data_IF_111900774698
#
_entry.id   IF_111900774698
#
_cell.length_a   1.000
_cell.length_b   1.000
_cell.length_c   1.000
_cell.angle_alpha   90.00
_cell.angle_beta   90.00
_cell.angle_gamma   90.00
#
_symmetry.space_group_name_H-M   'P 1'
#
loop_
_entity.id
_entity.type
_entity.pdbx_description
1 polymer ?
#
# COMPACT_ATOMS: atom_id res chain seq x y z
N UNK A 1 -22.37 32.31 30.95
CA UNK A 1 -22.32 30.93 29.92
C UNK A 1 -21.34 31.23 28.85
N UNK A 2 -20.20 32.07 28.45
CA UNK A 2 -19.21 32.45 27.44
C UNK A 2 -18.20 31.85 27.97
N UNK A 3 -18.03 31.66 28.96
CA UNK A 3 -16.37 30.76 29.74
C UNK A 3 -16.46 29.47 29.52
N UNK A 4 -17.76 28.72 29.58
CA UNK A 4 -17.78 27.43 29.18
C UNK A 4 -17.49 26.59 27.27
N UNK A 5 -17.40 27.15 26.68
CA UNK A 5 -17.34 26.99 25.34
C UNK A 5 -15.71 27.83 25.44
N UNK A 6 -15.11 28.09 25.63
CA UNK A 6 -13.36 28.67 25.76
C UNK A 6 -13.15 27.36 26.25
N UNK A 7 -13.39 26.76 27.60
CA UNK A 7 -12.61 25.56 27.93
C UNK A 7 -12.73 24.15 26.97
N UNK A 8 -13.61 24.07 26.40
CA UNK A 8 -14.18 23.24 25.38
C UNK A 8 -13.30 23.17 24.09
N UNK A 9 -12.61 24.46 23.73
CA UNK A 9 -11.88 24.44 22.57
C UNK A 9 -10.70 23.69 22.20
N UNK A 10 -10.27 23.51 23.38
CA UNK A 10 -8.86 22.64 23.42
C UNK A 10 -9.17 20.87 23.56
N UNK A 11 -10.63 20.17 23.73
CA UNK A 11 -11.22 19.27 23.03
C UNK A 11 -11.10 19.36 21.94
N UNK A 12 -11.72 20.00 20.98
CA UNK A 12 -11.96 19.90 19.51
C UNK A 12 -10.79 19.72 18.80
N UNK A 13 -9.43 20.48 19.33
CA UNK A 13 -7.99 20.32 18.92
C UNK A 13 -7.73 19.13 18.74
N UNK A 14 -8.13 17.86 19.78
CA UNK A 14 -7.77 16.65 19.51
C UNK A 14 -8.25 15.82 18.79
N UNK A 15 -9.11 16.06 18.35
CA UNK A 15 -9.98 15.36 17.28
C UNK A 15 -9.43 16.08 15.59
N UNK A 16 -8.97 16.95 15.52
CA UNK A 16 -8.10 17.16 14.16
C UNK A 16 -7.46 15.97 13.91
N UNK A 17 -7.51 15.72 12.58
CA UNK A 17 -7.78 14.10 12.27
C UNK A 17 -5.67 13.84 12.32
N UNK A 18 -5.80 13.03 12.85
CA UNK A 18 -4.01 12.35 13.17
C UNK A 18 -4.39 11.99 12.22
N UNK A 19 -3.66 12.27 10.78
CA UNK A 19 -3.36 11.13 9.55
C UNK A 19 -2.31 10.63 10.06
N UNK A 20 -2.39 9.24 10.87
CA UNK A 20 -1.49 7.89 11.26
C UNK A 20 -0.85 7.97 9.73
N UNK A 21 0.23 8.18 9.87
CA UNK A 21 1.33 8.25 8.86
C UNK A 21 1.17 5.85 8.39
N UNK A 22 1.52 6.10 7.63
CA UNK A 22 0.91 4.87 7.04
C UNK A 22 1.92 3.86 7.24
N UNK A 23 2.14 2.68 7.69
CA UNK A 23 3.19 1.52 8.32
C UNK A 23 2.75 0.30 7.96
N UNK A 24 1.95 0.10 6.96
CA UNK A 24 1.65 -1.33 6.59
C UNK A 24 2.24 -1.21 5.13
N UNK A 25 3.49 -2.15 4.92
CA UNK A 25 4.05 -2.45 3.52
C UNK A 25 2.64 -3.21 2.26
N UNK A 26 3.02 -2.89 1.50
CA UNK A 26 2.25 -3.30 0.25
C UNK A 26 2.75 -5.01 0.66
N UNK A 27 1.39 -5.58 -0.17
CA UNK A 27 1.45 -7.41 -0.43
C UNK A 27 1.39 -7.36 -1.95
N UNK A 28 2.02 -8.53 -2.52
CA UNK A 28 2.01 -8.85 -3.72
C UNK A 28 2.57 -10.17 -3.84
N UNK A 29 1.60 -10.87 -4.68
CA UNK A 29 1.58 -12.03 -5.28
C UNK A 29 1.26 -12.19 -6.70
N UNK A 30 2.45 -13.26 -7.19
CA UNK A 30 2.39 -13.82 -8.48
C UNK A 30 1.28 -14.74 -8.82
N UNK A 31 0.23 -14.31 -9.51
CA UNK A 31 -0.77 -15.24 -9.68
C UNK A 31 -0.66 -16.78 -10.83
N UNK A 32 0.20 -16.27 -12.31
CA UNK A 32 0.60 -17.12 -13.02
C UNK A 32 1.57 -16.29 -13.40
N UNK A 33 2.87 -17.11 -13.81
CA UNK A 33 3.06 -18.69 -13.97
C UNK A 33 2.82 -18.96 -12.26
N UNK A 34 2.74 -20.21 -12.05
CA UNK A 34 2.71 -20.56 -10.65
C UNK A 34 4.47 -21.26 -10.12
N UNK A 35 4.83 -21.39 -9.51
CA UNK A 35 5.88 -21.70 -9.03
C UNK A 35 6.46 -22.93 -9.35
N UNK A 36 7.76 -22.72 -9.76
CA UNK A 36 7.64 -24.40 -10.78
C UNK A 36 7.35 -24.74 -12.42
N UNK A 37 6.74 -23.62 -12.74
CA UNK A 37 6.22 -24.05 -14.00
C UNK A 37 7.58 -23.72 -14.86
N UNK A 38 7.08 -24.68 -16.25
CA UNK A 38 7.75 -24.18 -17.10
C UNK A 38 7.70 -23.51 -17.70
N UNK A 39 8.13 -22.65 -18.39
CA UNK A 39 7.99 -21.36 -19.62
C UNK A 39 8.39 -21.36 -20.91
N UNK A 40 8.19 -20.48 -21.98
CA UNK A 40 8.90 -20.57 -23.29
C UNK A 40 8.66 -19.31 -24.00
N UNK A 41 9.64 -18.83 -24.66
CA UNK A 41 9.33 -17.44 -25.56
C UNK A 41 8.93 -16.36 -24.34
N UNK A 42 7.90 -15.34 -25.07
CA UNK A 42 7.72 -14.47 -24.32
C UNK A 42 6.23 -15.02 -23.49
N UNK A 43 6.07 -14.59 -22.22
CA UNK A 43 4.91 -14.84 -21.67
C UNK A 43 4.03 -13.74 -20.57
N UNK A 44 3.07 -13.70 -20.44
CA UNK A 44 2.12 -12.96 -19.29
C UNK A 44 2.63 -13.53 -18.14
N UNK A 45 2.98 -12.60 -17.00
CA UNK A 45 2.71 -12.56 -15.58
C UNK A 45 1.55 -11.78 -15.47
N UNK A 46 0.77 -12.26 -14.57
CA UNK A 46 -0.13 -11.87 -13.67
C UNK A 46 0.44 -11.75 -12.40
N UNK A 47 0.18 -10.56 -11.54
CA UNK A 47 0.29 -10.80 -10.06
C UNK A 47 -0.94 -9.63 -9.74
N UNK A 48 -1.43 -10.14 -8.20
CA UNK A 48 -2.00 -8.82 -7.75
C UNK A 48 -1.48 -7.85 -6.45
N UNK A 49 -1.77 -7.16 -6.28
CA UNK A 49 -1.16 -6.12 -5.64
C UNK A 49 -1.95 -5.64 -4.43
N UNK A 50 -1.30 -5.53 -3.32
CA UNK A 50 -2.54 -4.52 -2.35
C UNK A 50 -1.77 -3.80 -1.22
N UNK A 51 -2.25 -2.93 -0.56
CA UNK A 51 -1.98 -2.13 0.17
C UNK A 51 -3.06 -1.16 0.95
N UNK A 52 -3.44 -0.93 2.20
CA UNK A 52 -4.63 -0.12 3.08
C UNK A 52 -4.51 1.46 2.71
N UNK A 53 -3.50 1.96 1.72
CA UNK A 53 -3.43 3.70 1.37
C UNK A 53 -3.41 3.92 -0.14
N UNK A 54 -2.86 2.45 -1.08
CA UNK A 54 -2.30 2.20 -2.06
C UNK A 54 -0.95 1.83 -2.44
N UNK A 55 -1.01 1.30 -3.44
CA UNK A 55 0.43 0.72 -4.49
C UNK A 55 0.54 2.02 -5.32
N UNK A 56 2.15 2.35 -4.97
CA UNK A 56 3.00 3.56 -6.01
C UNK A 56 3.41 2.90 -6.89
N UNK A 57 4.11 1.40 -7.06
CA UNK A 57 4.83 1.01 -7.88
C UNK A 57 4.80 -0.43 -7.70
N UNK A 58 4.55 -0.89 -9.27
CA UNK A 58 4.97 -2.76 -9.33
C UNK A 58 5.94 -2.86 -10.05
N UNK A 59 7.00 -3.55 -10.08
CA UNK A 59 8.02 -4.24 -10.72
C UNK A 59 8.29 -5.52 -10.72
N UNK A 60 8.75 -5.83 -12.12
CA UNK A 60 8.99 -7.76 -12.04
C UNK A 60 10.29 -7.75 -12.71
N UNK A 61 11.17 -8.53 -11.77
CA UNK A 61 12.57 -8.49 -11.66
C UNK A 61 12.94 -10.10 -12.03
N UNK A 62 13.68 -10.45 -12.69
CA UNK A 62 13.64 -11.86 -13.26
C UNK A 62 15.40 -11.81 -12.98
N UNK A 63 16.38 -12.96 -11.78
CA UNK A 63 17.83 -13.23 -11.23
C UNK A 63 18.28 -11.52 -11.31
N UNK A 64 17.43 -10.70 -10.70
CA UNK A 64 18.30 -9.60 -10.03
C UNK A 64 18.43 -8.63 -11.00
N UNK A 65 17.43 -8.68 -12.01
CA UNK A 65 17.50 -7.61 -13.38
C UNK A 65 15.82 -7.09 -13.37
N UNK A 66 15.73 -6.14 -13.64
CA UNK A 66 14.47 -5.53 -13.53
C UNK A 66 14.12 -5.27 -15.48
N UNK A 67 12.73 -5.95 -15.83
CA UNK A 67 12.52 -6.20 -16.85
C UNK A 67 11.95 -4.94 -17.33
N UNK A 68 11.83 -3.39 -16.89
CA UNK A 68 11.37 -1.96 -17.12
C UNK A 68 10.76 -1.60 -16.52
#
# INVERSE_FOLDING_TARGET
MKKLILKLLPLLFILSCEDKKDTTPPEVNIVSPISGATVNEAITITCMSTDNKGVEKVELWVDAVNTG
#
